data_IF_641488361278
#
_entry.id   IF_641488361278
#
_cell.length_a   1.000
_cell.length_b   1.000
_cell.length_c   1.000
_cell.angle_alpha   90.00
_cell.angle_beta   90.00
_cell.angle_gamma   90.00
#
_symmetry.space_group_name_H-M   'P 1'
#
loop_
_entity.id
_entity.type
_entity.pdbx_description
1 polymer ?
#
# COMPACT_ATOMS: atom_id res chain seq x y z
N UNK A 1 -15.02 -4.37 -12.67
CA UNK A 1 -15.00 -3.53 -11.47
C UNK A 1 -15.23 -2.13 -11.37
N UNK A 2 -15.93 -1.68 -10.53
CA UNK A 2 -15.55 -0.09 -11.05
C UNK A 2 -14.53 0.32 -9.93
N UNK A 3 -13.79 1.47 -10.65
CA UNK A 3 -12.35 2.14 -10.60
C UNK A 3 -12.33 2.01 -9.41
N UNK A 4 -13.00 2.38 -8.03
CA UNK A 4 -13.07 2.92 -6.93
C UNK A 4 -12.98 1.47 -6.15
N UNK A 5 -13.56 0.22 -6.15
CA UNK A 5 -13.71 -1.25 -6.06
C UNK A 5 -12.33 -1.64 -5.70
N UNK A 6 -11.54 -1.52 -7.20
CA UNK A 6 -10.53 -2.11 -7.46
C UNK A 6 -9.33 -1.38 -6.30
N UNK A 7 -9.34 0.08 -6.37
CA UNK A 7 -8.51 1.20 -5.72
C UNK A 7 -8.56 0.70 -4.04
N UNK A 8 -10.04 0.34 -3.77
CA UNK A 8 -10.52 -0.03 -1.84
C UNK A 8 -9.65 -1.38 -1.76
N UNK A 9 -9.57 -2.10 -2.88
CA UNK A 9 -9.00 -3.83 -2.59
C UNK A 9 -7.83 -4.25 -2.69
N UNK A 10 -6.99 -2.88 -3.40
CA UNK A 10 -5.67 -2.51 -3.53
C UNK A 10 -4.90 -2.28 -2.41
N UNK A 11 -5.73 -1.16 -1.42
CA UNK A 11 -5.64 -0.21 -0.28
C UNK A 11 -5.66 -1.48 0.86
N UNK A 12 -6.74 -2.29 0.74
CA UNK A 12 -6.61 -3.50 1.73
C UNK A 12 -5.42 -4.32 1.90
N UNK A 13 -5.55 -5.31 0.38
CA UNK A 13 -4.39 -5.74 0.28
C UNK A 13 -2.88 -4.95 1.15
N UNK A 14 -2.53 -4.04 0.42
CA UNK A 14 -1.32 -3.27 1.16
C UNK A 14 -1.09 -3.04 2.99
N UNK A 15 -2.67 -3.00 3.51
CA UNK A 15 -2.72 -2.82 4.94
C UNK A 15 -2.35 -4.28 5.10
N UNK A 16 -2.62 -5.12 4.86
CA UNK A 16 -2.51 -6.68 5.06
C UNK A 16 -1.57 -7.44 5.08
N UNK A 17 -0.55 -6.59 3.91
CA UNK A 17 0.46 -7.17 3.63
C UNK A 17 1.31 -7.41 4.90
N UNK A 18 2.04 -8.68 5.05
CA UNK A 18 2.95 -9.17 6.13
C UNK A 18 4.31 -8.68 5.38
N UNK A 19 4.55 -7.47 5.68
CA UNK A 19 6.04 -6.53 5.66
C UNK A 19 7.49 -7.45 6.08
N UNK A 20 7.47 -8.26 7.23
CA UNK A 20 7.92 -8.85 8.26
C UNK A 20 8.74 -10.20 7.39
N UNK A 21 8.06 -10.76 6.68
CA UNK A 21 7.78 -11.89 5.84
C UNK A 21 9.57 -12.22 5.51
N UNK A 22 10.51 -12.01 5.44
CA UNK A 22 11.79 -11.75 5.45
C UNK A 22 12.47 -11.84 6.87
N UNK A 23 11.79 -12.21 7.88
CA UNK A 23 12.15 -12.08 9.15
C UNK A 23 11.77 -13.55 9.60
N UNK A 24 10.82 -14.38 9.40
CA UNK A 24 10.16 -15.61 9.38
C UNK A 24 10.71 -16.23 9.45
N UNK A 25 11.68 -16.94 11.03
CA UNK A 25 12.35 -18.19 10.82
C UNK A 25 11.95 -19.25 10.26
N UNK A 26 10.50 -19.02 9.82
CA UNK A 26 10.56 -20.27 8.55
C UNK A 26 9.97 -19.67 7.16
N UNK A 27 10.73 -19.63 6.55
CA UNK A 27 10.78 -18.99 5.37
C UNK A 27 9.44 -19.62 4.42
N UNK A 28 9.08 -20.86 4.42
CA UNK A 28 7.52 -21.57 4.15
C UNK A 28 6.21 -21.53 5.47
N UNK A 29 4.90 -21.14 4.76
CA UNK A 29 4.46 -20.43 3.67
C UNK A 29 4.88 -18.94 4.06
N UNK A 30 5.56 -17.94 4.49
CA UNK A 30 5.62 -17.08 5.06
C UNK A 30 6.04 -16.05 3.48
N UNK A 31 7.08 -16.39 3.15
CA UNK A 31 7.50 -15.80 1.62
C UNK A 31 6.53 -16.12 0.25
N UNK A 32 6.18 -17.16 0.40
CA UNK A 32 4.90 -17.65 -0.69
C UNK A 32 3.82 -17.12 -0.76
N UNK A 33 3.37 -16.59 0.90
CA UNK A 33 2.09 -15.67 0.95
C UNK A 33 2.62 -14.11 0.97
N UNK A 34 3.81 -13.81 1.26
CA UNK A 34 3.62 -12.19 0.83
C UNK A 34 3.84 -11.69 -0.28
N UNK A 35 4.65 -13.08 -1.28
CA UNK A 35 4.63 -12.51 -2.42
C UNK A 35 3.59 -12.54 -3.26
N UNK A 36 2.45 -13.93 -2.78
CA UNK A 36 1.04 -13.95 -3.61
C UNK A 36 0.38 -13.22 -2.99
N UNK A 37 0.69 -11.73 -2.05
CA UNK A 37 0.05 -10.84 -1.74
C UNK A 37 0.47 -9.38 -2.66
N UNK A 38 1.86 -9.37 -2.66
CA UNK A 38 2.17 -8.64 -3.48
C UNK A 38 1.78 -8.86 -5.26
N UNK A 39 2.07 -9.83 -5.57
CA UNK A 39 1.88 -10.13 -6.67
C UNK A 39 0.27 -9.80 -7.36
N UNK A 40 -0.87 -10.03 -6.41
CA UNK A 40 -2.41 -9.55 -6.20
C UNK A 40 -2.41 -8.25 -5.91
N UNK A 41 -1.84 -7.11 -5.12
CA UNK A 41 -1.37 -6.28 -5.23
C UNK A 41 -1.08 -5.45 -7.07
N UNK A 42 -0.26 -5.86 -7.28
CA UNK A 42 0.19 -5.41 -8.68
C UNK A 42 -0.53 -5.56 -9.60
N UNK A 43 -0.93 -7.12 -10.04
CA UNK A 43 -2.34 -6.93 -10.80
C UNK A 43 -3.34 -6.18 -10.66
N UNK A 44 -4.12 -6.12 -9.40
CA UNK A 44 -5.18 -5.01 -8.97
C UNK A 44 -4.78 -3.74 -9.25
N UNK A 45 -3.43 -2.96 -9.22
CA UNK A 45 -2.98 -1.85 -9.64
C UNK A 45 -2.69 -1.79 -11.13
N UNK A 46 -2.58 -2.55 -11.72
CA UNK A 46 -2.45 -3.04 -13.56
C UNK A 46 -3.69 -2.02 -14.17
N UNK A 47 -4.85 -2.98 -13.34
CA UNK A 47 -6.81 -2.64 -13.95
C UNK A 47 -6.89 -1.42 -13.42
N UNK A 48 -6.19 -0.70 -13.16
CA UNK A 48 -6.88 1.13 -12.95
C UNK A 48 -6.45 1.71 -13.99
N UNK A 49 -7.13 2.30 -15.11
CA UNK A 49 -7.10 2.91 -15.87
C UNK A 49 -6.22 4.22 -16.41
N UNK A 50 -6.50 5.15 -14.78
CA UNK A 50 -5.74 6.10 -14.58
C UNK A 50 -4.42 5.81 -14.31
N UNK A 51 -3.39 6.25 -14.88
CA UNK A 51 -1.85 6.30 -15.14
C UNK A 51 -1.36 7.02 -13.91
N UNK A 52 -2.08 8.43 -13.18
CA UNK A 52 -1.57 9.20 -11.93
C UNK A 52 -2.20 8.10 -11.04
N UNK A 53 -3.10 7.46 -10.40
CA UNK A 53 -3.80 6.97 -9.40
C UNK A 53 -3.29 5.49 -9.33
N UNK A 54 -2.31 4.95 -10.70
CA UNK A 54 -1.87 3.57 -10.67
C UNK A 54 -0.63 4.18 -10.31
N UNK A 55 0.00 5.08 -10.73
CA UNK A 55 1.54 5.49 -10.33
C UNK A 55 1.63 5.57 -8.66
N UNK A 56 0.09 6.78 -8.10
CA UNK A 56 0.40 6.56 -6.52
C UNK A 56 0.34 5.90 -6.02
N UNK A 57 -0.45 4.60 -6.26
CA UNK A 57 -0.39 3.67 -5.69
C UNK A 57 0.53 2.44 -5.79
N UNK A 58 1.56 2.56 -6.26
CA UNK A 58 2.66 1.88 -6.79
C UNK A 58 4.10 2.91 -5.49
N UNK A 59 3.97 4.40 -5.92
CA UNK A 59 4.49 4.83 -4.90
C UNK A 59 3.90 4.76 -3.45
N UNK A 60 3.07 4.30 -3.24
CA UNK A 60 2.49 4.11 -1.95
C UNK A 60 2.67 3.07 -1.40
N UNK A 61 2.72 2.02 -2.07
CA UNK A 61 3.53 0.66 -1.77
C UNK A 61 4.76 0.78 -1.45
N UNK A 62 5.65 1.49 -2.06
CA UNK A 62 7.26 1.55 -1.90
C UNK A 62 7.08 2.20 -0.66
N UNK A 63 6.49 3.84 -0.20
CA UNK A 63 6.76 4.65 0.64
C UNK A 63 6.92 3.87 2.40
N UNK A 64 5.53 2.93 2.36
CA UNK A 64 5.17 1.51 3.37
C UNK A 64 6.17 0.81 3.62
N UNK A 65 6.83 -0.01 2.71
CA UNK A 65 8.40 -0.69 2.41
C UNK A 65 9.21 0.24 2.74
N UNK A 66 9.66 1.23 2.69
CA UNK A 66 10.59 1.87 2.96
C UNK A 66 10.31 2.12 4.79
N UNK A 67 9.10 3.05 4.93
CA UNK A 67 9.16 3.23 6.65
C UNK A 67 8.99 1.96 7.71
N UNK A 68 8.85 0.50 7.22
CA UNK A 68 8.23 -0.50 7.89
C UNK A 68 9.95 -1.00 7.86
N UNK A 69 10.92 -0.89 6.93
CA UNK A 69 12.48 -1.71 7.49
C UNK A 69 12.79 -0.19 8.17
N UNK A 70 12.51 0.60 8.06
CA UNK A 70 13.69 1.67 8.98
C UNK A 70 13.51 1.55 10.21
N UNK A 71 11.66 0.89 10.44
CA UNK A 71 11.75 1.10 11.81
C UNK A 71 11.80 -0.49 12.50
N UNK A 72 12.88 -1.19 11.40
CA UNK A 72 12.74 -2.57 11.42
C UNK A 72 13.49 -2.74 12.90
N UNK A 73 14.83 -2.34 13.30
CA UNK A 73 15.41 -2.17 14.93
C UNK A 73 15.10 -1.34 15.54
N UNK A 74 14.89 -0.32 15.00
CA UNK A 74 14.57 0.93 16.30
C UNK A 74 13.64 1.89 15.06
N UNK A 75 12.72 2.32 16.66
CA UNK A 75 11.66 3.47 16.17
C UNK A 75 12.16 4.34 15.51
N UNK A 76 11.82 4.94 13.99
CA UNK A 76 12.67 6.11 13.25
C UNK A 76 11.33 6.97 13.15
N UNK A 77 11.48 8.24 14.29
CA UNK A 77 10.55 9.21 14.02
C UNK A 77 10.77 9.94 12.92
N UNK A 78 11.50 10.60 12.82
CA UNK A 78 11.70 11.30 10.73
C UNK A 78 11.11 10.67 9.61
N UNK A 79 11.51 9.27 10.00
CA UNK A 79 11.14 8.47 8.75
C UNK A 79 9.48 7.77 8.67
N UNK A 80 8.79 7.97 9.90
CA UNK A 80 7.30 8.04 10.00
C UNK A 80 7.06 9.69 9.84
N UNK A 81 7.54 10.41 10.28
CA UNK A 81 7.01 11.88 9.63
C UNK A 81 6.71 12.06 8.50
N UNK A 82 8.25 11.60 7.43
CA UNK A 82 8.33 11.56 6.11
C UNK A 82 7.54 10.80 5.21
N UNK A 83 6.66 9.74 5.80
CA UNK A 83 6.13 8.52 5.12
C UNK A 83 4.73 8.87 5.70
N UNK A 84 4.20 9.83 6.83
CA UNK A 84 2.60 10.21 6.67
C UNK A 84 2.72 11.51 5.64
N UNK A 85 3.46 12.31 5.52
CA UNK A 85 3.26 13.18 4.99
C UNK A 85 3.17 13.09 3.25
N UNK A 86 4.01 11.95 2.84
CA UNK A 86 4.14 11.02 1.67
C UNK A 86 2.63 10.52 1.83
N UNK A 87 2.33 9.71 2.30
CA UNK A 87 1.07 8.39 2.43
C UNK A 87 0.06 9.97 2.20
N UNK A 88 -0.07 11.08 3.08
CA UNK A 88 -1.33 12.09 2.75
C UNK A 88 -1.19 12.39 1.25
N UNK A 89 -0.16 13.03 0.65
CA UNK A 89 -0.15 13.43 -0.37
C UNK A 89 -0.56 12.66 -1.52
N UNK A 90 -0.47 11.22 -1.51
CA UNK A 90 -0.56 10.14 -1.95
C UNK A 90 -2.21 9.41 -2.17
N UNK A 91 -2.52 9.68 -1.13
CA UNK A 91 -4.18 9.57 -0.77
C UNK A 91 -4.61 10.35 -1.12
N UNK A 92 -4.74 11.49 -1.63
CA UNK A 92 -5.44 12.73 -2.48
C UNK A 92 -5.42 12.33 -3.64
N UNK A 93 -4.16 11.97 -4.18
CA UNK A 93 -4.42 11.26 -5.61
C UNK A 93 -5.69 10.41 -5.82
N UNK A 94 -5.26 9.15 -4.96
CA UNK A 94 -5.45 7.73 -4.93
C UNK A 94 -7.16 7.89 -4.84
N UNK A 95 -7.94 8.72 -3.65
CA UNK A 95 -9.16 9.31 -3.73
C UNK A 95 -9.12 10.58 -3.67
N UNK A 96 -9.69 11.00 -4.96
CA UNK A 96 -9.95 12.28 -5.44
C UNK A 96 -11.63 12.81 -4.10
N UNK A 97 -11.71 13.34 -3.79
CA UNK A 97 -12.86 14.10 -2.73
C UNK A 97 -13.93 14.13 -2.78
N UNK A 98 -14.82 13.98 -4.45
CA UNK A 98 -16.04 13.55 -5.03
C UNK A 98 -16.20 12.13 -4.21
N UNK A 99 -15.50 11.02 -3.94
CA UNK A 99 -15.66 10.13 -3.34
C UNK A 99 -15.78 9.74 -1.48
N UNK A 100 -14.91 10.75 -1.50
CA UNK A 100 -14.53 10.82 0.07
C UNK A 100 -16.31 11.13 0.57
N UNK A 101 -17.02 12.07 0.06
CA UNK A 101 -18.04 12.56 0.62
C UNK A 101 -19.38 11.27 0.52
N UNK A 102 -18.66 9.92 0.06
CA UNK A 102 -20.23 8.89 -0.25
C UNK A 102 -19.67 7.78 0.66
N UNK A 103 -18.35 8.18 1.73
CA UNK A 103 -18.27 6.83 2.83
C UNK A 103 -18.50 7.70 4.17
N UNK A 104 -18.85 8.72 3.97
CA UNK A 104 -19.16 9.11 5.22
C UNK A 104 -20.68 9.56 5.27
N UNK A 105 -21.32 9.32 4.39
CA UNK A 105 -23.22 9.36 4.65
C UNK A 105 -23.97 7.65 4.77
#
# INVERSE_FOLDING_TARGET
MATIETINKALEVLKNHDWWWMMADYTHPAIDNARGSMRYYVELVATIKDAVVRNAMRELWKATYENVHNNMWSKDEEANKVYEAKKTELMAIILPLENSQKMAA
#
